data_IF_611398329145
#
_entry.id   IF_611398329145
#
_cell.length_a   1.000
_cell.length_b   1.000
_cell.length_c   1.000
_cell.angle_alpha   90.00
_cell.angle_beta   90.00
_cell.angle_gamma   90.00
#
_symmetry.space_group_name_H-M   'P 1'
#
loop_
_entity.id
_entity.type
_entity.pdbx_description
1 polymer ?
#
# COMPACT_ATOMS: atom_id res chain seq x y z
N UNK A 1 12.39 7.87 37.42
CA UNK A 1 11.62 7.89 36.56
C UNK A 1 11.85 6.76 35.53
N UNK A 2 11.83 5.46 35.93
CA UNK A 2 12.06 4.33 34.62
C UNK A 2 11.21 4.23 33.33
N UNK A 3 11.77 4.86 32.64
CA UNK A 3 11.33 4.62 31.40
C UNK A 3 10.96 3.41 30.93
N UNK A 4 9.97 2.97 31.22
CA UNK A 4 10.32 1.37 31.13
C UNK A 4 10.39 0.72 29.58
N UNK A 5 11.28 0.13 29.12
CA UNK A 5 11.01 -0.37 28.28
C UNK A 5 12.04 0.17 27.00
N UNK A 6 12.83 1.82 27.47
CA UNK A 6 13.76 2.22 25.63
C UNK A 6 14.48 2.36 26.38
N UNK A 7 15.59 1.73 25.01
CA UNK A 7 17.41 1.26 25.31
C UNK A 7 17.42 2.64 24.47
N UNK A 8 18.65 3.17 24.22
CA UNK A 8 19.17 4.00 23.90
C UNK A 8 20.45 3.17 22.97
N UNK A 9 20.73 3.11 21.67
CA UNK A 9 21.59 2.45 20.48
C UNK A 9 22.25 4.08 19.74
N UNK A 10 23.50 3.95 20.35
CA UNK A 10 24.48 4.62 20.26
C UNK A 10 25.30 4.67 18.96
N UNK A 11 25.43 5.15 17.89
CA UNK A 11 25.99 4.79 16.41
C UNK A 11 27.04 5.93 16.50
N UNK A 12 28.20 6.52 16.73
CA UNK A 12 28.77 7.73 16.35
C UNK A 12 28.30 8.40 17.24
N UNK A 13 28.32 9.85 16.77
CA UNK A 13 26.74 10.98 16.75
C UNK A 13 25.68 10.86 17.01
N UNK A 14 25.16 10.07 16.56
CA UNK A 14 23.94 9.44 16.66
C UNK A 14 23.32 8.75 17.74
N UNK A 15 22.35 9.16 18.56
CA UNK A 15 21.76 8.25 19.45
C UNK A 15 20.16 8.06 19.20
N UNK A 16 19.45 7.12 18.62
CA UNK A 16 18.46 7.02 18.74
C UNK A 16 17.64 5.84 20.31
N UNK A 17 16.19 6.15 20.37
CA UNK A 17 15.43 5.55 21.47
C UNK A 17 15.04 4.65 21.08
N UNK A 18 14.96 3.22 21.23
CA UNK A 18 14.33 2.16 20.67
C UNK A 18 14.03 1.13 21.61
N UNK A 19 12.86 0.55 21.55
CA UNK A 19 12.10 -0.19 22.11
C UNK A 19 12.42 -1.33 21.76
N UNK A 20 13.07 -2.40 22.73
CA UNK A 20 13.92 -4.10 22.16
C UNK A 20 12.22 -4.98 22.01
N UNK A 21 11.57 -4.34 22.36
CA UNK A 21 10.20 -5.42 21.90
C UNK A 21 9.93 -5.23 20.81
N UNK A 22 9.82 -3.64 20.47
CA UNK A 22 9.49 -3.31 19.25
C UNK A 22 10.10 -3.50 17.53
N UNK A 23 11.34 -3.71 18.44
CA UNK A 23 12.58 -4.04 16.67
C UNK A 23 12.76 -5.19 16.78
N UNK A 24 12.31 -6.13 17.86
CA UNK A 24 12.03 -7.69 17.70
C UNK A 24 11.02 -8.03 16.70
N UNK A 25 9.96 -7.81 17.70
CA UNK A 25 8.47 -7.86 16.94
C UNK A 25 8.97 -7.85 14.76
N UNK A 26 9.47 -5.82 14.97
CA UNK A 26 9.34 -5.66 13.60
C UNK A 26 10.80 -6.67 12.81
N UNK A 27 11.54 -6.91 13.46
CA UNK A 27 12.51 -7.54 12.58
C UNK A 27 11.96 -9.39 12.30
N UNK A 28 11.17 -9.87 13.34
CA UNK A 28 10.41 -10.98 13.04
C UNK A 28 9.55 -11.27 12.01
N UNK A 29 8.74 -9.78 11.83
CA UNK A 29 8.23 -9.93 10.71
C UNK A 29 8.62 -9.27 8.92
N UNK A 30 9.75 -8.73 9.33
CA UNK A 30 10.67 -8.67 8.30
C UNK A 30 11.14 -10.04 7.53
N UNK A 31 11.60 -10.49 8.98
CA UNK A 31 12.22 -12.13 8.44
C UNK A 31 11.00 -13.41 7.88
N UNK A 32 9.95 -13.04 8.47
CA UNK A 32 8.77 -13.50 7.76
C UNK A 32 8.33 -13.10 5.99
N UNK A 33 8.21 -11.62 6.21
CA UNK A 33 8.53 -11.21 4.53
C UNK A 33 9.35 -11.91 3.64
N UNK A 34 10.65 -12.03 4.13
CA UNK A 34 11.43 -12.96 3.69
C UNK A 34 11.52 -14.06 3.39
N UNK A 35 11.22 -14.83 4.53
CA UNK A 35 10.42 -16.13 3.64
C UNK A 35 9.60 -16.42 3.33
N UNK A 36 8.27 -15.47 3.35
CA UNK A 36 7.50 -15.88 1.90
C UNK A 36 7.85 -15.55 0.75
N UNK A 37 9.00 -14.57 0.84
CA UNK A 37 9.34 -13.80 -0.76
C UNK A 37 10.04 -14.90 -1.34
N UNK A 38 11.05 -15.75 -0.73
CA UNK A 38 11.95 -17.12 -0.49
C UNK A 38 11.23 -18.29 -1.30
N UNK A 39 10.12 -18.37 -0.71
CA UNK A 39 9.29 -19.19 -0.71
C UNK A 39 8.35 -18.95 -2.16
N UNK A 40 8.04 -17.85 -2.16
CA UNK A 40 7.47 -17.64 -3.34
C UNK A 40 8.08 -17.64 -4.81
N UNK A 41 9.41 -17.62 -4.60
CA UNK A 41 10.46 -17.90 -5.96
C UNK A 41 10.60 -19.18 -5.85
N UNK A 42 10.70 -20.35 -4.79
CA UNK A 42 10.56 -21.43 -5.16
C UNK A 42 9.35 -22.29 -5.86
N UNK A 43 8.30 -21.59 -5.12
CA UNK A 43 7.05 -22.71 -5.40
C UNK A 43 6.16 -21.70 -6.22
N UNK A 44 5.51 -22.90 -7.53
CA UNK A 44 4.63 -22.13 -8.81
C UNK A 44 4.28 -23.07 -9.47
N UNK A 45 3.95 -23.29 -10.63
CA UNK A 45 3.48 -24.37 -11.62
C UNK A 45 4.84 -24.77 -12.10
N UNK A 46 5.75 -24.17 -11.60
CA UNK A 46 7.46 -25.23 -12.71
C UNK A 46 7.75 -25.17 -10.76
N UNK A 47 8.28 -26.01 -10.32
CA UNK A 47 8.76 -25.85 -9.01
C UNK A 47 10.44 -25.57 -8.89
N UNK A 48 11.29 -24.53 -8.24
CA UNK A 48 12.46 -24.27 -8.43
C UNK A 48 13.30 -24.70 -7.36
N UNK A 49 14.36 -25.38 -7.18
CA UNK A 49 14.82 -25.78 -6.22
C UNK A 49 15.85 -24.19 -5.85
N UNK A 50 15.97 -24.13 -4.39
CA UNK A 50 16.36 -23.16 -3.56
C UNK A 50 17.92 -22.68 -3.81
N UNK A 51 18.63 -23.75 -4.40
CA UNK A 51 19.89 -23.99 -5.12
C UNK A 51 20.12 -22.95 -6.12
N UNK A 52 19.15 -23.28 -7.08
CA UNK A 52 19.11 -22.58 -8.36
C UNK A 52 18.62 -21.12 -7.98
N UNK A 53 17.88 -20.67 -6.79
CA UNK A 53 17.24 -19.21 -6.93
C UNK A 53 19.01 -18.36 -6.49
N UNK A 54 19.94 -19.29 -5.41
CA UNK A 54 21.02 -18.91 -5.35
C UNK A 54 21.75 -18.47 -6.57
N UNK A 55 22.51 -19.85 -7.24
CA UNK A 55 22.46 -19.02 -8.29
C UNK A 55 21.84 -18.34 -9.38
N UNK A 56 20.75 -17.98 -9.44
CA UNK A 56 20.02 -16.97 -10.32
C UNK A 56 20.48 -15.61 -9.93
N UNK A 57 20.36 -15.32 -8.66
CA UNK A 57 21.29 -13.79 -8.25
C UNK A 57 22.21 -13.77 -8.24
N UNK A 58 23.42 -14.74 -8.22
CA UNK A 58 24.44 -14.86 -7.90
C UNK A 58 25.78 -14.96 -9.02
N UNK A 59 25.03 -15.71 -9.94
CA UNK A 59 25.18 -16.99 -11.14
C UNK A 59 24.56 -17.07 -12.22
N UNK A 60 23.98 -15.99 -13.17
CA UNK A 60 22.76 -16.78 -13.72
C UNK A 60 22.63 -17.35 -14.86
N UNK A 61 24.43 -17.17 -15.06
CA UNK A 61 24.50 -17.51 -16.68
C UNK A 61 24.81 -19.25 -16.42
N UNK A 62 24.51 -19.69 -14.81
CA UNK A 62 25.37 -20.98 -14.75
C UNK A 62 23.31 -22.16 -14.59
N UNK A 63 22.12 -21.43 -14.80
CA UNK A 63 20.51 -21.45 -15.20
C UNK A 63 20.58 -21.80 -16.27
N UNK A 64 19.43 -22.56 -16.84
CA UNK A 64 18.96 -22.97 -18.23
C UNK A 64 18.12 -21.39 -18.13
N UNK A 65 17.89 -21.38 -19.53
CA UNK A 65 17.54 -19.94 -20.05
C UNK A 65 16.28 -19.77 -19.25
N UNK A 66 15.26 -20.99 -19.46
CA UNK A 66 13.79 -20.80 -18.55
C UNK A 66 13.62 -20.68 -17.58
N UNK A 67 14.72 -21.17 -16.78
CA UNK A 67 14.67 -21.13 -15.09
C UNK A 67 14.79 -19.71 -14.96
N UNK A 68 16.10 -18.96 -15.60
CA UNK A 68 16.36 -17.91 -15.63
C UNK A 68 15.13 -17.29 -15.72
N UNK A 69 14.47 -17.21 -16.69
CA UNK A 69 13.78 -16.68 -17.18
C UNK A 69 12.02 -16.35 -16.15
N UNK A 70 11.85 -17.63 -15.67
CA UNK A 70 11.07 -17.73 -14.15
C UNK A 70 11.17 -17.00 -13.61
N UNK A 71 12.26 -17.28 -12.95
CA UNK A 71 13.11 -16.82 -11.66
C UNK A 71 13.25 -14.88 -12.12
N UNK A 72 13.86 -14.51 -13.07
CA UNK A 72 14.61 -13.21 -12.64
C UNK A 72 13.54 -12.08 -13.35
N UNK A 73 12.23 -12.67 -14.80
CA UNK A 73 11.54 -11.97 -15.14
C UNK A 73 10.06 -11.85 -15.16
N UNK A 74 9.62 -13.14 -14.61
CA UNK A 74 8.53 -13.14 -13.56
C UNK A 74 8.15 -13.11 -12.20
N UNK A 75 8.94 -14.31 -11.83
CA UNK A 75 8.53 -13.94 -10.37
C UNK A 75 9.28 -13.08 -9.12
N UNK A 76 10.39 -12.84 -9.22
CA UNK A 76 10.88 -11.64 -8.68
C UNK A 76 10.48 -10.13 -8.92
N UNK A 77 10.14 -9.98 -9.80
CA UNK A 77 9.33 -8.79 -9.92
C UNK A 77 7.98 -8.51 -9.55
N UNK A 78 7.23 -9.72 -9.78
CA UNK A 78 6.50 -9.71 -9.27
C UNK A 78 5.84 -10.07 -7.48
N UNK A 79 7.08 -10.84 -6.51
CA UNK A 79 7.41 -10.39 -5.55
C UNK A 79 7.70 -9.39 -4.61
N UNK A 80 8.49 -9.12 -5.58
CA UNK A 80 9.02 -7.17 -5.19
C UNK A 80 8.06 -6.17 -5.27
N UNK A 81 7.27 -6.25 -6.46
CA UNK A 81 5.75 -5.62 -6.27
C UNK A 81 5.16 -5.90 -5.16
N UNK A 82 5.03 -7.13 -4.82
CA UNK A 82 3.25 -7.01 -4.12
C UNK A 82 4.48 -6.53 -2.38
N UNK A 83 5.74 -6.79 -2.36
CA UNK A 83 6.73 -5.99 -0.98
C UNK A 83 6.38 -4.61 -1.06
N UNK A 84 6.75 -4.08 -2.42
CA UNK A 84 6.31 -2.36 -2.52
C UNK A 84 4.65 -2.01 -2.32
N UNK A 85 4.36 -2.46 -2.66
CA UNK A 85 2.62 -2.25 -3.09
C UNK A 85 2.20 -2.48 -1.23
N UNK A 86 1.97 -3.78 -0.96
CA UNK A 86 2.28 -3.35 0.57
C UNK A 86 2.66 -2.53 1.57
N UNK A 87 4.07 -2.03 1.09
CA UNK A 87 4.64 -0.79 2.33
C UNK A 87 4.09 0.12 1.63
N UNK A 88 3.60 0.49 0.57
CA UNK A 88 2.91 1.79 -0.25
C UNK A 88 1.58 2.29 0.86
N UNK A 89 0.54 0.99 0.22
CA UNK A 89 -0.68 0.61 1.07
C UNK A 89 -0.41 0.67 2.96
N UNK A 90 0.43 0.30 3.47
CA UNK A 90 0.26 -0.11 4.86
C UNK A 90 1.39 1.44 5.21
N UNK A 91 1.76 2.19 4.82
CA UNK A 91 2.34 3.56 5.43
C UNK A 91 1.17 4.31 4.90
N UNK A 92 0.95 4.21 3.45
CA UNK A 92 -0.15 5.30 3.26
C UNK A 92 -1.59 5.32 4.13
N UNK A 93 -1.76 4.34 4.94
CA UNK A 93 -3.45 4.04 5.71
C UNK A 93 -2.67 4.24 6.95
N UNK A 94 -1.51 4.13 7.76
CA UNK A 94 -0.91 4.59 8.95
C UNK A 94 -1.10 6.16 8.86
N UNK A 95 -0.65 7.28 7.89
CA UNK A 95 -0.50 8.43 7.62
C UNK A 95 -1.81 8.71 7.46
N UNK A 96 -2.48 8.40 6.88
CA UNK A 96 -4.20 9.05 6.75
C UNK A 96 -4.95 8.65 8.22
N UNK A 97 -4.65 7.14 8.76
CA UNK A 97 -5.17 7.55 10.34
C UNK A 97 -4.72 8.14 11.39
N UNK A 98 -3.19 8.92 11.07
CA UNK A 98 -2.86 9.86 11.76
C UNK A 98 -3.47 11.31 11.68
N UNK A 99 -3.39 11.30 10.57
CA UNK A 99 -4.49 12.65 10.15
C UNK A 99 -5.72 12.84 10.58
N UNK A 100 -6.40 11.91 10.30
CA UNK A 100 -8.07 12.12 10.63
C UNK A 100 -7.96 11.55 11.86
N UNK A 101 -7.08 11.16 12.60
CA UNK A 101 -6.93 10.79 13.85
C UNK A 101 -8.04 9.67 14.28
N UNK A 102 -8.63 8.83 12.89
CA UNK A 102 -9.77 7.39 12.88
C UNK A 102 -8.93 6.98 12.60
N UNK A 103 -8.87 5.42 13.30
CA UNK A 103 -8.17 4.25 13.40
C UNK A 103 -8.77 3.36 12.02
N UNK A 104 -10.00 3.75 11.89
CA UNK A 104 -10.62 3.01 10.14
C UNK A 104 -10.30 4.24 9.51
N UNK A 105 -9.53 4.82 9.02
CA UNK A 105 -9.23 5.41 8.07
C UNK A 105 -8.70 4.98 6.93
N UNK A 106 -8.91 4.64 5.67
CA UNK A 106 -8.27 4.26 4.21
C UNK A 106 -8.00 5.48 3.38
N UNK A 107 -6.93 5.16 2.76
CA UNK A 107 -6.04 6.12 2.05
C UNK A 107 -7.62 6.37 0.86
N UNK A 108 -8.00 4.65 0.19
CA UNK A 108 -8.89 5.18 -0.08
C UNK A 108 -10.70 5.70 -0.41
N UNK A 109 -10.53 6.36 0.70
CA UNK A 109 -12.00 7.27 1.04
C UNK A 109 -11.36 8.69 0.57
N UNK A 110 -10.45 9.34 0.31
CA UNK A 110 -10.00 10.29 -0.17
C UNK A 110 -10.81 10.00 -2.36
N UNK A 111 -11.21 8.68 -2.71
CA UNK A 111 -11.65 8.45 -4.15
C UNK A 111 -10.44 8.30 -4.79
N UNK A 112 -9.44 8.54 -4.66
CA UNK A 112 -7.81 8.37 -4.92
C UNK A 112 -7.57 7.17 -6.03
N UNK A 113 -8.12 5.49 -5.45
CA UNK A 113 -8.30 4.37 -6.27
C UNK A 113 -9.27 4.64 -6.98
N UNK A 114 -10.45 4.51 -6.73
CA UNK A 114 -11.63 5.25 -7.96
C UNK A 114 -11.18 6.19 -9.07
N UNK A 115 -10.70 7.26 -8.56
CA UNK A 115 -9.73 7.93 -9.80
C UNK A 115 -8.77 7.62 -10.67
N UNK A 116 -7.89 6.88 -10.23
CA UNK A 116 -6.71 6.22 -10.76
C UNK A 116 -7.38 5.01 -11.67
N UNK A 117 -8.30 4.25 -11.32
CA UNK A 117 -8.73 3.05 -11.54
C UNK A 117 -9.80 3.82 -12.83
N UNK A 118 -10.59 4.91 -12.78
CA UNK A 118 -11.30 5.08 -14.24
C UNK A 118 -10.35 5.31 -15.35
N UNK A 119 -9.27 6.55 -14.67
CA UNK A 119 -8.31 6.91 -15.90
C UNK A 119 -7.79 5.83 -16.39
N UNK A 120 -7.48 4.89 -15.88
CA UNK A 120 -6.32 3.64 -16.53
C UNK A 120 -8.08 3.00 -17.63
N UNK A 121 -8.47 2.70 -16.98
CA UNK A 121 -9.84 2.01 -17.83
C UNK A 121 -10.18 2.70 -18.94
N UNK A 122 -10.63 4.19 -18.48
CA UNK A 122 -10.57 5.00 -19.80
C UNK A 122 -9.45 4.93 -20.84
N UNK A 123 -8.28 5.04 -20.54
CA UNK A 123 -7.36 4.65 -21.21
C UNK A 123 -6.95 3.17 -21.90
N UNK A 124 -7.80 2.15 -21.20
CA UNK A 124 -7.65 0.85 -22.03
C UNK A 124 -8.38 0.85 -23.35
N UNK A 125 -9.94 1.42 -23.10
CA UNK A 125 -10.92 1.05 -23.57
C UNK A 125 -10.74 1.95 -24.70
N UNK A 126 -10.75 3.38 -24.71
CA UNK A 126 -10.80 4.83 -25.74
C UNK A 126 -9.42 4.32 -26.11
N UNK A 127 -8.09 4.16 -25.74
CA UNK A 127 -6.80 4.42 -26.25
C UNK A 127 -6.09 3.49 -26.56
N UNK A 128 -6.85 1.87 -27.35
CA UNK A 128 -6.51 0.65 -27.08
C UNK A 128 -4.60 0.96 -27.73
N UNK A 129 -4.33 1.60 -28.52
CA UNK A 129 -3.32 1.85 -29.61
C UNK A 129 -2.46 2.66 -28.44
N UNK A 130 -2.81 3.17 -27.46
CA UNK A 130 -1.53 3.42 -26.43
C UNK A 130 -1.19 2.15 -25.32
N UNK A 131 -0.27 1.56 -25.66
CA UNK A 131 0.00 0.52 -24.77
C UNK A 131 0.35 0.47 -23.33
N UNK A 132 0.88 -1.02 -22.81
CA UNK A 132 0.43 -0.79 -21.02
C UNK A 132 1.19 0.31 -20.19
N UNK A 133 2.35 0.72 -20.84
CA UNK A 133 3.38 1.33 -20.41
C UNK A 133 2.76 3.15 -19.76
N UNK A 134 1.83 3.11 -20.90
CA UNK A 134 1.25 4.76 -20.50
C UNK A 134 0.02 4.79 -18.78
N UNK A 135 -0.23 3.09 -18.83
CA UNK A 135 -1.42 2.89 -17.61
C UNK A 135 -0.71 3.97 -16.30
N UNK A 136 0.66 3.39 -15.99
CA UNK A 136 0.76 3.80 -14.43
C UNK A 136 0.94 5.35 -14.47
N UNK A 137 1.61 5.86 -15.84
CA UNK A 137 1.12 7.46 -15.69
C UNK A 137 -0.22 8.07 -15.69
N UNK A 138 -1.30 7.63 -16.08
CA UNK A 138 -2.66 7.93 -16.42
C UNK A 138 -3.35 7.43 -15.38
N UNK A 139 -2.82 6.06 -14.63
CA UNK A 139 -3.46 6.23 -13.25
C UNK A 139 -2.93 7.28 -12.18
N UNK A 140 -1.69 7.33 -12.30
CA UNK A 140 -1.42 8.49 -11.29
C UNK A 140 -1.77 9.97 -11.71
N UNK A 141 -2.30 10.32 -12.79
CA UNK A 141 -2.72 11.78 -12.87
C UNK A 141 -4.14 11.63 -12.61
N UNK A 142 -5.09 10.26 -12.60
CA UNK A 142 -6.60 10.28 -12.51
C UNK A 142 -6.02 10.37 -11.02
N UNK A 143 -5.65 9.52 -9.93
CA UNK A 143 -5.42 9.77 -8.79
C UNK A 143 -5.10 10.66 -8.08
N UNK A 144 -3.97 11.76 -8.96
CA UNK A 144 -3.71 13.07 -7.90
C UNK A 144 -4.65 14.23 -8.43
N UNK A 145 -5.63 14.05 -9.68
CA UNK A 145 -6.63 15.02 -10.31
C UNK A 145 -7.62 14.74 -9.28
N UNK A 146 -7.98 13.57 -8.54
CA UNK A 146 -8.83 13.15 -7.67
C UNK A 146 -9.35 13.25 -6.29
N UNK A 147 -7.91 13.14 -5.87
CA UNK A 147 -7.45 14.04 -4.68
C UNK A 147 -7.18 15.68 -4.84
N UNK A 148 -6.63 16.45 -5.56
CA UNK A 148 -6.68 17.73 -5.70
C UNK A 148 -8.19 18.45 -6.02
N UNK A 149 -9.37 17.46 -6.29
CA UNK A 149 -10.62 17.58 -6.67
C UNK A 149 -11.02 17.46 -5.37
N UNK A 150 -10.45 16.66 -4.70
CA UNK A 150 -11.15 16.60 -3.20
C UNK A 150 -11.19 17.71 -2.06
N UNK A 151 -9.80 18.05 -2.18
CA UNK A 151 -9.28 19.12 -1.65
C UNK A 151 -9.43 20.44 -2.22
N UNK A 152 -9.94 20.61 -3.25
CA UNK A 152 -10.38 21.80 -3.43
C UNK A 152 -12.13 22.04 -3.13
N UNK A 153 -12.79 21.12 -3.17
CA UNK A 153 -14.30 20.96 -2.86
C UNK A 153 -14.21 21.07 -1.29
N UNK A 154 -13.10 20.57 -0.50
CA UNK A 154 -13.64 20.53 1.04
C UNK A 154 -12.89 21.73 1.60
N UNK A 155 -12.26 21.95 0.46
CA UNK A 155 -11.09 23.48 1.39
C UNK A 155 -10.32 23.39 2.81
N UNK A 156 -10.99 22.51 3.13
CA UNK A 156 -10.20 22.49 4.74
C UNK A 156 -10.24 20.70 5.19
N UNK A 157 -8.96 20.12 5.44
CA UNK A 157 -8.76 18.70 5.46
C UNK A 157 -8.53 18.54 6.54
N UNK A 158 -8.98 19.18 7.41
CA UNK A 158 -8.99 18.81 9.15
C UNK A 158 -10.44 18.61 9.30
N UNK A 159 -11.34 18.92 8.87
CA UNK A 159 -12.54 18.87 9.10
C UNK A 159 -13.08 17.71 8.31
N UNK A 160 -14.36 16.74 8.91
CA UNK A 160 -14.79 15.66 8.71
C UNK A 160 -15.38 15.60 6.87
N UNK A 161 -15.63 16.87 6.71
CA UNK A 161 -16.45 17.02 5.52
C UNK A 161 -15.33 17.04 4.05
N UNK A 162 -13.95 17.27 4.76
CA UNK A 162 -12.93 16.51 3.96
C UNK A 162 -13.00 15.04 3.34
N UNK A 163 -13.19 14.24 4.33
CA UNK A 163 -13.73 12.13 4.40
C UNK A 163 -15.18 12.21 3.44
N UNK A 164 -16.07 12.98 3.95
CA UNK A 164 -17.52 12.98 3.21
C UNK A 164 -17.65 13.37 1.76
N UNK A 165 -16.78 14.31 1.13
CA UNK A 165 -16.29 14.67 -0.07
C UNK A 165 -15.83 13.41 -0.67
N UNK A 166 -14.91 13.24 0.14
CA UNK A 166 -13.95 12.02 -0.59
C UNK A 166 -14.68 10.71 -1.39
N UNK A 167 -15.34 10.39 -0.08
CA UNK A 167 -16.78 9.41 -0.01
C UNK A 167 -17.52 9.69 -1.03
N UNK A 168 -18.37 10.88 -1.70
CA UNK A 168 -19.49 11.26 -2.76
C UNK A 168 -18.57 11.18 -4.19
N UNK A 169 -17.34 11.80 -3.80
CA UNK A 169 -16.25 11.81 -5.44
C UNK A 169 -15.93 10.09 -5.81
N UNK A 170 -15.78 9.58 -4.46
CA UNK A 170 -15.45 7.60 -4.99
C UNK A 170 -16.79 6.68 -5.28
N UNK A 171 -18.08 7.20 -4.73
CA UNK A 171 -19.32 6.77 -5.36
C UNK A 171 -19.39 7.49 -6.78
N UNK A 172 -19.44 8.54 -6.95
CA UNK A 172 -19.42 8.97 -8.28
C UNK A 172 -19.04 8.53 -9.21
N UNK A 173 -17.35 8.06 -8.89
CA UNK A 173 -16.91 7.53 -9.83
C UNK A 173 -17.32 5.91 -10.38
N UNK A 174 -17.60 5.14 -8.66
CA UNK A 174 -18.05 3.95 -8.88
C UNK A 174 -19.47 3.70 -9.61
N UNK A 175 -20.22 4.91 -9.63
CA UNK A 175 -21.35 4.52 -10.29
C UNK A 175 -21.51 5.20 -12.02
N UNK A 176 -20.22 6.09 -12.43
CA UNK A 176 -19.53 6.09 -13.59
C UNK A 176 -19.27 4.50 -14.10
N UNK A 177 -18.04 4.33 -13.66
CA UNK A 177 -17.56 2.90 -14.13
C UNK A 177 -18.77 1.49 -13.89
N UNK A 178 -19.97 1.76 -13.01
CA UNK A 178 -20.86 0.76 -13.14
C UNK A 178 -22.07 0.64 -14.58
N UNK A 179 -21.89 2.24 -15.16
CA UNK A 179 -22.71 2.31 -16.24
C UNK A 179 -21.75 1.85 -16.89
N UNK A 180 -20.54 2.44 -17.00
CA UNK A 180 -19.53 1.41 -17.82
C UNK A 180 -19.36 0.18 -18.63
N UNK A 181 -19.13 -0.53 -17.21
CA UNK A 181 -19.70 -1.54 -17.15
C UNK A 181 -20.64 -2.72 -17.78
N UNK A 182 -22.34 -1.75 -17.80
CA UNK A 182 -23.13 -2.67 -18.21
C UNK A 182 -22.95 -2.17 -19.39
N UNK A 183 -22.68 -1.22 -19.85
CA UNK A 183 -22.99 -0.74 -21.49
C UNK A 183 -21.53 -1.42 -22.42
N UNK A 184 -20.55 -1.67 -22.18
CA UNK A 184 -19.12 -2.30 -22.45
C UNK A 184 -19.30 -4.05 -23.02
N UNK A 185 -19.03 -3.87 -24.11
CA UNK A 185 -18.73 -5.43 -24.91
C UNK A 185 -17.97 -6.65 -23.55
N UNK A 186 -18.09 -7.74 -23.77
CA UNK A 186 -18.34 -8.71 -22.43
C UNK A 186 -16.27 -8.81 -22.30
N UNK A 187 -15.85 -8.73 -23.62
CA UNK A 187 -13.92 -8.44 -23.47
C UNK A 187 -14.16 -7.69 -22.17
N UNK A 188 -14.57 -6.57 -22.28
CA UNK A 188 -13.94 -5.19 -21.53
C UNK A 188 -14.22 -5.02 -20.56
N UNK A 189 -15.35 -5.95 -19.99
CA UNK A 189 -15.82 -6.21 -19.08
C UNK A 189 -14.76 -7.15 -18.06
N UNK A 190 -14.34 -8.22 -18.75
CA UNK A 190 -13.56 -9.21 -17.87
C UNK A 190 -12.23 -8.35 -17.86
N UNK A 191 -11.87 -7.54 -18.91
CA UNK A 191 -10.15 -6.67 -18.07
C UNK A 191 -10.62 -5.34 -17.05
N UNK A 192 -11.51 -5.02 -17.48
CA UNK A 192 -11.94 -3.89 -16.02
C UNK A 192 -12.09 -4.77 -15.07
N UNK A 193 -12.79 -5.53 -14.59
CA UNK A 193 -12.72 -6.95 -13.38
C UNK A 193 -11.56 -7.08 -13.20
N UNK A 194 -10.57 -7.61 -13.73
CA UNK A 194 -9.76 -7.79 -13.09
C UNK A 194 -8.72 -7.30 -13.16
N UNK A 195 -8.68 -5.66 -13.61
CA UNK A 195 -7.85 -4.80 -13.20
C UNK A 195 -8.69 -4.03 -12.07
N UNK A 196 -9.85 -4.24 -11.86
CA UNK A 196 -10.46 -4.11 -10.66
C UNK A 196 -10.27 -4.55 -9.02
N UNK A 197 -10.26 -5.83 -9.22
CA UNK A 197 -9.72 -7.26 -8.62
C UNK A 197 -8.31 -6.45 -8.23
N UNK A 198 -7.17 -5.81 -8.61
CA UNK A 198 -6.19 -5.82 -7.95
C UNK A 198 -5.36 -7.06 -8.21
N UNK A 199 -4.45 -6.84 -9.01
CA UNK A 199 -3.60 -8.16 -9.65
C UNK A 199 -1.63 -7.74 -9.78
N UNK A 200 -1.00 -8.87 -9.11
CA UNK A 200 0.53 -8.52 -9.28
C UNK A 200 0.90 -9.42 -10.59
N UNK A 201 -0.20 -10.13 -11.44
CA UNK A 201 0.26 -11.00 -12.40
C UNK A 201 1.23 -10.61 -13.53
N UNK A 202 0.89 -8.96 -14.01
CA UNK A 202 1.74 -8.20 -15.00
C UNK A 202 2.53 -7.40 -14.51
N UNK A 203 3.17 -7.79 -13.10
CA UNK A 203 4.19 -6.94 -12.65
C UNK A 203 5.29 -7.08 -13.04
N UNK A 204 6.34 -6.38 -13.74
CA UNK A 204 7.50 -6.50 -15.17
C UNK A 204 8.54 -5.32 -13.80
N UNK A 205 9.89 -5.49 -14.22
CA UNK A 205 10.86 -4.41 -14.15
C UNK A 205 10.82 -2.91 -14.49
N UNK A 206 9.85 -3.11 -15.08
CA UNK A 206 9.52 -1.35 -15.31
C UNK A 206 8.73 -1.40 -14.56
N UNK A 207 7.35 -1.48 -14.22
CA UNK A 207 6.67 -1.08 -12.93
C UNK A 207 7.22 -1.28 -11.75
N UNK A 208 8.16 -2.34 -11.88
CA UNK A 208 8.67 -2.07 -9.86
C UNK A 208 9.46 -0.76 -9.63
N UNK A 209 10.18 -0.34 -11.17
CA UNK A 209 10.90 0.96 -11.24
C UNK A 209 10.26 1.71 -11.10
N UNK A 210 9.04 2.24 -11.53
CA UNK A 210 8.06 3.18 -11.81
C UNK A 210 7.44 3.63 -9.97
N UNK A 211 7.13 2.07 -9.58
CA UNK A 211 6.40 2.09 -8.41
C UNK A 211 7.46 2.15 -7.22
N UNK A 212 8.96 2.20 -7.36
CA UNK A 212 9.74 2.65 -6.43
C UNK A 212 10.03 3.87 -6.54
N UNK A 213 9.80 4.62 -7.35
CA UNK A 213 10.35 6.14 -8.21
C UNK A 213 9.52 7.38 -7.19
N UNK A 214 8.09 6.54 -7.03
CA UNK A 214 7.10 7.30 -6.85
C UNK A 214 7.36 7.02 -4.88
N UNK A 215 7.52 5.78 -4.88
CA UNK A 215 7.23 5.59 -3.60
C UNK A 215 8.54 6.07 -2.53
N UNK A 216 9.13 6.35 -3.30
CA UNK A 216 10.77 6.66 -1.94
C UNK A 216 10.50 8.13 -1.73
N UNK A 217 10.29 9.01 -2.39
CA UNK A 217 10.21 10.39 -1.99
C UNK A 217 9.03 10.79 -0.98
N UNK A 218 8.06 9.67 -0.79
CA UNK A 218 6.22 9.95 -0.23
C UNK A 218 6.74 8.96 0.88
N UNK A 219 7.36 8.07 1.14
CA UNK A 219 8.26 6.96 2.32
C UNK A 219 9.44 8.33 3.09
N UNK A 220 9.98 8.65 2.20
CA UNK A 220 11.15 9.47 2.44
C UNK A 220 10.40 11.40 3.55
N UNK A 221 9.34 11.80 3.34
CA UNK A 221 8.73 12.21 3.08
C UNK A 221 7.74 12.09 4.34
N UNK A 222 6.85 10.90 4.74
CA UNK A 222 6.20 10.46 5.96
C UNK A 222 7.51 10.26 7.15
N UNK A 223 8.46 9.71 6.79
CA UNK A 223 9.54 9.68 7.54
C UNK A 223 10.18 10.63 8.41
N UNK A 224 10.92 11.50 7.41
CA UNK A 224 10.79 12.92 8.10
C UNK A 224 10.08 13.69 9.22
N UNK A 225 8.83 13.63 8.32
CA UNK A 225 7.68 14.40 9.09
C UNK A 225 6.94 13.54 10.25
N UNK A 226 7.47 12.30 10.59
CA UNK A 226 6.93 11.20 11.85
C UNK A 226 7.62 12.42 13.04
N UNK A 227 8.23 12.94 13.59
CA UNK A 227 8.60 13.58 14.67
C UNK A 227 7.64 14.48 15.21
N UNK A 228 7.41 15.76 13.91
CA UNK A 228 6.51 16.99 13.94
C UNK A 228 4.74 16.35 13.68
N UNK A 229 4.79 14.96 13.89
CA UNK A 229 3.20 14.36 13.30
C UNK A 229 3.58 14.00 15.11
N UNK A 230 3.91 13.42 15.84
CA UNK A 230 3.59 12.90 16.53
C UNK A 230 3.57 14.01 17.73
N UNK A 231 4.23 15.40 17.35
CA UNK A 231 3.65 16.50 18.51
C UNK A 231 2.00 17.47 18.03
N UNK A 232 1.83 17.14 16.29
CA UNK A 232 0.55 17.20 16.23
C UNK A 232 -0.73 16.39 16.66
N UNK A 233 -0.10 15.40 17.42
CA UNK A 233 -1.35 14.48 17.90
C UNK A 233 -1.27 15.36 19.58
N UNK A 234 -0.58 16.46 19.73
CA UNK A 234 -1.22 16.73 21.09
C UNK A 234 -1.92 18.52 21.14
N UNK A 235 -2.91 17.91 19.71
CA UNK A 235 -3.45 19.15 19.34
C UNK A 235 -3.01 20.45 18.51
N UNK A 236 -3.38 21.08 17.40
CA UNK A 236 -3.46 22.27 16.73
C UNK A 236 -2.51 23.70 17.50
N UNK A 237 -2.81 24.14 19.06
CA UNK A 237 -2.42 25.00 20.01
C UNK A 237 -1.18 24.53 20.46
N UNK A 238 -0.97 23.62 20.74
CA UNK A 238 0.52 22.80 21.40
C UNK A 238 1.42 22.59 19.95
N UNK A 239 0.76 21.92 19.00
CA UNK A 239 1.90 21.64 18.17
C UNK A 239 2.51 23.09 17.74
N UNK A 240 1.54 23.91 17.33
CA UNK A 240 2.14 25.37 16.62
C UNK A 240 2.92 26.06 17.82
N UNK A 241 2.59 26.18 19.29
CA UNK A 241 3.44 26.20 20.44
C UNK A 241 5.14 25.79 20.17
N UNK A 242 4.78 24.67 19.91
CA UNK A 242 6.40 23.83 19.86
C UNK A 242 6.68 24.24 18.13
N UNK A 243 6.10 24.92 17.81
CA UNK A 243 7.16 25.40 16.71
C UNK A 243 6.65 24.53 15.25
N UNK A 244 5.68 23.72 15.78
CA UNK A 244 4.82 23.09 13.86
C UNK A 244 4.37 23.46 13.00
N UNK A 245 4.77 23.53 12.06
CA UNK A 245 3.43 24.60 10.83
C UNK A 245 2.58 23.24 10.43
N UNK A 246 1.52 23.28 11.30
CA UNK A 246 0.25 22.53 11.50
C UNK A 246 -0.13 22.19 9.80
N UNK A 247 -0.86 23.43 9.15
CA UNK A 247 -1.19 23.53 8.05
C UNK A 247 -0.60 22.71 6.86
N UNK A 248 0.98 23.14 6.64
CA UNK A 248 1.74 22.71 5.49
C UNK A 248 1.96 20.93 5.86
N UNK A 249 2.19 20.37 7.47
CA UNK A 249 2.24 19.40 7.82
C UNK A 249 1.24 18.63 7.18
N UNK A 250 0.11 19.04 8.15
CA UNK A 250 -1.19 18.30 7.38
C UNK A 250 -1.45 17.84 5.72
N UNK A 251 -0.96 18.96 5.22
CA UNK A 251 -0.73 18.82 3.75
C UNK A 251 -0.22 18.13 3.06
N UNK A 252 1.37 18.12 3.35
CA UNK A 252 2.64 17.04 2.80
C UNK A 252 1.66 16.11 3.27
N UNK A 253 1.46 15.38 4.72
CA UNK A 253 1.15 14.31 5.07
C UNK A 253 -0.08 13.50 4.63
N UNK A 254 -1.10 14.19 3.56
CA UNK A 254 -2.46 13.94 2.99
C UNK A 254 -1.85 13.64 1.60
N UNK A 255 -0.60 14.28 0.91
CA UNK A 255 0.08 14.41 -0.51
C UNK A 255 0.65 13.13 -0.79
N UNK A 256 1.53 13.02 0.96
CA UNK A 256 2.11 11.63 0.60
C UNK A 256 1.62 10.14 0.34
N UNK A 257 0.60 10.08 1.42
CA UNK A 257 -0.62 9.25 1.22
C UNK A 257 -1.09 8.69 -0.28
N UNK A 258 -1.64 10.08 -1.22
CA UNK A 258 -2.24 9.95 -2.05
C UNK A 258 -1.39 9.32 -3.46
N UNK A 259 -0.07 9.98 -3.42
CA UNK A 259 1.13 9.62 -4.03
C UNK A 259 1.40 7.91 -4.06
N UNK A 260 1.41 7.56 -3.00
CA UNK A 260 1.37 5.88 -2.49
C UNK A 260 0.59 4.99 -3.02
N UNK A 261 -0.60 5.63 -2.87
CA UNK A 261 -1.79 4.55 -2.96
C UNK A 261 -2.48 5.22 -4.77
N UNK A 262 -2.13 6.15 -5.60
CA UNK A 262 -1.85 6.36 -6.56
C UNK A 262 -0.51 5.26 -7.20
N UNK A 263 0.38 5.23 -6.67
CA UNK A 263 1.51 4.79 -7.15
C UNK A 263 0.98 3.10 -7.36
N UNK A 264 0.27 2.31 -6.26
CA UNK A 264 -0.09 1.18 -6.39
C UNK A 264 -1.19 0.80 -7.28
N UNK A 265 -2.02 1.53 -7.05
CA UNK A 265 -3.33 1.46 -7.85
C UNK A 265 -2.76 1.33 -9.29
N UNK A 266 -2.39 2.46 -10.18
CA UNK A 266 -1.71 2.55 -11.26
C UNK A 266 -0.55 1.23 -12.17
N UNK A 267 0.04 0.73 -10.80
CA UNK A 267 0.89 -0.59 -11.36
C UNK A 267 0.30 -1.82 -11.73
N UNK A 268 -1.12 -1.72 -10.17
CA UNK A 268 -1.14 -3.10 -10.03
C UNK A 268 -2.96 -3.54 -9.76
N UNK A 269 -3.82 -2.21 -9.84
CA UNK A 269 -4.84 -2.30 -10.07
C UNK A 269 -5.65 -1.87 -8.28
N UNK A 270 -6.64 -1.89 -8.18
CA UNK A 270 -7.38 -1.47 -6.64
C UNK A 270 -6.97 -3.01 -5.83
N UNK A 271 -6.03 -2.80 -4.56
CA UNK A 271 -5.97 -3.59 -3.55
C UNK A 271 -6.53 -2.87 -2.31
N UNK A 272 -7.38 -3.56 -1.48
CA UNK A 272 -8.38 -2.94 -0.48
C UNK A 272 -7.50 -3.01 1.11
N UNK A 273 -8.01 -2.82 2.06
CA UNK A 273 -7.88 -3.55 3.33
C UNK A 273 -6.35 -3.24 3.86
N UNK A 274 -5.43 -3.54 2.75
CA UNK A 274 -4.32 -3.69 3.80
C UNK A 274 -4.10 -1.99 4.36
N UNK A 275 -4.00 -1.12 3.99
CA UNK A 275 -4.02 0.61 4.25
C UNK A 275 -4.81 0.51 5.93
N UNK A 276 -5.83 -0.14 6.24
CA UNK A 276 -6.37 -0.04 7.14
C UNK A 276 -6.44 -1.53 8.32
N UNK A 277 -5.92 -2.47 7.85
CA UNK A 277 -5.47 -3.78 8.58
C UNK A 277 -3.85 -3.71 9.35
N UNK A 278 -3.07 -2.94 8.47
CA UNK A 278 -1.35 -3.27 8.49
C UNK A 278 -1.21 -1.75 9.61
N UNK A 279 -1.89 -1.15 9.72
CA UNK A 279 -1.79 0.32 10.33
C UNK A 279 -2.52 -0.48 12.22
N UNK A 280 -3.56 -1.17 12.11
CA UNK A 280 -3.73 -1.64 12.94
C UNK A 280 -3.08 -2.45 14.22
N UNK A 281 -2.38 -3.66 12.93
CA UNK A 281 -1.73 -4.54 13.67
C UNK A 281 -0.60 -3.72 14.06
N UNK A 282 0.18 -3.00 13.54
CA UNK A 282 1.33 -2.14 14.03
C UNK A 282 0.87 -1.38 15.39
N UNK A 283 -0.11 -1.16 15.72
CA UNK A 283 -0.47 -0.06 16.88
C UNK A 283 -0.67 -1.24 18.16
N UNK A 284 -0.80 -2.26 17.53
CA UNK A 284 -1.19 -3.72 18.60
C UNK A 284 0.12 -3.94 18.95
N UNK A 285 0.96 -4.21 17.95
CA UNK A 285 2.15 -4.81 18.56
C UNK A 285 3.18 -4.15 18.92
N UNK A 286 3.55 -2.40 18.27
CA UNK A 286 4.82 -2.00 18.19
C UNK A 286 4.42 -0.89 19.26
N UNK A 287 3.68 -0.56 19.63
CA UNK A 287 3.70 0.50 20.60
C UNK A 287 3.93 1.54 20.73
N UNK A 288 4.63 2.24 19.25
CA UNK A 288 5.42 3.41 19.12
C UNK A 288 4.83 5.02 18.85
N UNK A 289 5.42 5.67 18.69
CA UNK A 289 5.67 7.07 18.31
C UNK A 289 5.01 6.75 16.58
N UNK A 290 4.76 7.72 15.55
CA UNK A 290 4.78 7.70 14.06
C UNK A 290 5.52 6.95 13.13
N UNK A 291 7.11 7.12 13.45
CA UNK A 291 8.03 6.33 12.96
C UNK A 291 7.40 4.95 12.70
N UNK A 292 7.60 4.31 14.29
CA UNK A 292 7.10 2.67 14.57
C UNK A 292 5.80 2.40 13.60
N UNK A 293 4.77 3.48 13.59
CA UNK A 293 3.90 3.15 13.06
C UNK A 293 4.03 3.11 12.06
N UNK A 294 4.12 3.80 11.16
CA UNK A 294 4.75 4.27 9.48
C UNK A 294 5.64 3.03 9.21
N UNK A 295 6.66 2.44 9.83
CA UNK A 295 7.75 1.27 9.39
C UNK A 295 7.27 0.26 9.61
N UNK A 296 6.51 -0.11 10.65
CA UNK A 296 5.78 -1.08 11.47
C UNK A 296 4.36 -1.37 10.09
N UNK A 297 3.38 -0.80 9.40
CA UNK A 297 2.43 -0.99 8.80
C UNK A 297 3.25 -1.32 7.46
N UNK A 298 4.77 -0.41 7.06
CA UNK A 298 4.78 -0.59 5.74
C UNK A 298 5.24 -2.40 5.59
N UNK A 299 6.23 -2.67 6.79
CA UNK A 299 6.03 -4.31 7.20
C UNK A 299 5.38 -5.18 7.08
N UNK A 300 4.10 -4.80 7.74
CA UNK A 300 3.07 -5.52 8.09
C UNK A 300 2.00 -5.74 6.40
N UNK A 301 2.09 -4.52 5.59
CA UNK A 301 1.63 -4.01 4.21
C UNK A 301 2.07 -4.98 3.21
N UNK A 302 3.78 -5.51 3.16
CA UNK A 302 4.41 -6.09 2.50
C UNK A 302 4.12 -7.63 3.15
N UNK A 303 3.73 -7.67 4.09
CA UNK A 303 3.83 -9.10 4.49
C UNK A 303 2.71 -9.46 4.21
N UNK A 304 1.55 -9.04 4.35
CA UNK A 304 -0.10 -9.45 3.95
C UNK A 304 -0.27 -9.68 2.17
N UNK A 305 0.56 -8.56 1.80
CA UNK A 305 0.16 -8.68 0.26
C UNK A 305 1.26 -9.44 -0.25
N UNK A 306 2.59 -10.04 0.45
CA UNK A 306 3.09 -11.05 0.04
C UNK A 306 2.24 -13.22 0.26
N UNK A 307 1.58 -12.51 1.52
CA UNK A 307 0.52 -13.89 1.91
C UNK A 307 0.06 -13.51 0.86
N UNK A 308 -0.78 -13.06 0.94
CA UNK A 308 -2.00 -12.93 -0.48
C UNK A 308 -2.04 -13.59 -1.62
N UNK A 309 -0.96 -12.99 -2.16
CA UNK A 309 -0.38 -12.89 -3.32
C UNK A 309 0.09 -14.34 -3.50
N UNK A 310 0.87 -14.98 -3.05
CA UNK A 310 1.57 -16.42 -2.78
C UNK A 310 -0.04 -17.39 -2.63
N UNK A 311 -0.84 -17.20 -1.76
CA UNK A 311 -2.26 -18.07 -1.81
C UNK A 311 -3.04 -17.73 -2.90
N UNK A 312 -3.43 -16.88 -3.47
CA UNK A 312 -3.92 -16.37 -4.58
C UNK A 312 -3.04 -17.42 -5.64
N UNK A 313 -2.05 -17.57 -5.82
CA UNK A 313 -1.69 -18.21 -7.04
C UNK A 313 -1.26 -19.92 -6.85
N UNK A 314 -0.89 -20.18 -5.55
CA UNK A 314 -0.89 -21.61 -5.48
C UNK A 314 -2.05 -22.19 -4.96
N UNK A 315 -2.94 -21.46 -4.18
CA UNK A 315 -4.45 -22.76 -3.11
C UNK A 315 -4.62 -22.48 -4.63
N UNK A 316 -5.39 -22.39 -5.83
CA UNK A 316 -6.14 -22.63 -6.27
C UNK A 316 -6.00 -23.26 -8.38
N UNK A 317 -4.59 -23.54 -8.14
CA UNK A 317 -4.29 -24.08 -9.31
C UNK A 317 -4.80 -25.16 -9.94
N UNK A 318 -5.29 -24.83 -11.43
CA UNK A 318 -4.45 -24.06 -12.31
C UNK A 318 -4.78 -22.48 -12.63
N UNK A 319 -5.32 -22.25 -11.68
CA UNK A 319 -6.33 -20.75 -11.31
C UNK A 319 -5.46 -20.21 -10.84
N UNK A 320 -5.13 -18.65 -10.56
CA UNK A 320 -4.58 -17.69 -10.12
C UNK A 320 -5.77 -16.98 -9.73
N UNK A 321 -5.54 -16.54 -8.45
CA UNK A 321 -6.70 -15.21 -7.95
C UNK A 321 -5.66 -14.35 -7.49
N UNK A 322 -6.58 -12.72 -7.85
CA UNK A 322 -5.91 -11.42 -7.84
C UNK A 322 -5.75 -11.02 -6.25
N UNK A 323 -4.15 -11.35 -5.58
CA UNK A 323 -4.11 -10.70 -4.13
C UNK A 323 -5.52 -9.70 -3.66
N UNK A 324 -5.69 -8.85 -4.58
CA UNK A 324 -6.86 -8.02 -3.99
C UNK A 324 -7.96 -8.80 -3.57
N UNK A 325 -8.08 -10.10 -4.28
CA UNK A 325 -9.86 -11.01 -3.75
C UNK A 325 -9.06 -11.43 -2.78
N UNK A 326 -7.77 -12.31 -2.47
CA UNK A 326 -7.77 -12.74 -1.08
C UNK A 326 -7.41 -11.93 -0.09
N UNK A 327 -7.04 -10.69 -0.30
CA UNK A 327 -7.02 -9.73 0.86
C UNK A 327 -8.70 -9.16 1.09
N UNK A 328 -9.18 -9.41 0.35
CA UNK A 328 -10.79 -9.04 0.51
C UNK A 328 -11.18 -9.69 1.40
N UNK A 329 -11.26 -10.82 0.83
CA UNK A 329 -11.73 -12.34 1.56
C UNK A 329 -11.53 -12.54 3.39
N UNK A 330 -10.09 -11.78 3.34
CA UNK A 330 -9.90 -11.68 5.17
C UNK A 330 -9.83 -9.97 5.59
N UNK A 331 -9.81 -9.55 5.03
CA UNK A 331 -10.19 -8.15 5.44
C UNK A 331 -11.07 -7.41 5.65
N UNK A 332 -12.45 -8.17 4.71
CA UNK A 332 -13.79 -8.31 5.51
C UNK A 332 -14.15 -8.73 6.57
N UNK A 333 -14.39 -10.01 6.81
CA UNK A 333 -14.54 -10.34 8.39
C UNK A 333 -13.42 -9.68 9.60
N UNK A 334 -12.26 -9.64 9.33
CA UNK A 334 -11.47 -8.60 10.14
C UNK A 334 -11.79 -7.75 10.66
N UNK A 335 -12.60 -6.88 9.67
CA UNK A 335 -13.33 -5.31 9.78
C UNK A 335 -14.22 -5.33 10.18
N UNK A 336 -15.19 -6.67 10.10
CA UNK A 336 -16.42 -6.82 10.81
C UNK A 336 -16.24 -7.12 12.51
N UNK A 337 -15.18 -7.77 12.45
CA UNK A 337 -14.72 -7.92 13.89
C UNK A 337 -13.95 -6.90 14.91
N UNK A 338 -13.70 -5.76 14.00
CA UNK A 338 -13.19 -4.80 14.78
C UNK A 338 -14.13 -3.81 15.15
N UNK A 339 -15.67 -3.85 14.42
CA UNK A 339 -16.35 -2.92 14.63
C UNK A 339 -17.30 -3.66 15.75
N UNK A 340 -17.50 -4.97 16.10
CA UNK A 340 -18.11 -5.51 16.79
C UNK A 340 -17.22 -5.54 18.15
N UNK A 341 -16.35 -5.48 18.13
CA UNK A 341 -15.23 -5.42 19.31
C UNK A 341 -15.09 -4.13 19.74
N UNK A 342 -15.36 -3.06 19.37
CA UNK A 342 -15.62 -1.24 19.51
C UNK A 342 -17.17 -0.86 19.64
N UNK A 343 -17.85 -1.79 19.53
CA UNK A 343 -19.48 -0.73 19.26
C UNK A 343 -19.68 -0.42 20.78
N UNK A 344 -19.05 -0.57 21.68
CA UNK A 344 -19.70 -0.06 23.02
C UNK A 344 -18.35 1.55 23.17
N UNK A 345 -17.95 1.56 22.20
CA UNK A 345 -17.40 3.24 22.44
C UNK A 345 -17.24 3.97 21.01
N UNK A 346 -18.18 3.95 20.70
CA UNK A 346 -19.45 4.74 19.90
C UNK A 346 -20.76 4.81 20.32
#
# INVERSE_FOLDING_TARGET
MNRAGLRAIRVGRLSVLVRPKALACLSLFALMALGLLGFGLTHGSLPIPASAIGRALFSPETLTAETRYVVMDIRLPRLLMAVLCGSMLGMAGAAMQSITRNGLADPGLIGVKEGCSAAVLLLIFQFPALGLAWRPLVGMAGGLLTALLVIALARDISRPRFILIGIGVSWAFAAAMGVFITTADVRDVQTAMLWLAGSLHAANWTLVGLAALWAAPAFALLLFTARAADVALLGNQAATGLGVRTTRLALLRVLAPVVLTAACVSCVGSIGFVGLIAPHMARLLLRGGQTALLTGSAVLGALLVLLADNVGRLAFLPLQLPAGIVISLIGGPFFLLLLWQRRDRF
#
